data_IF_781529425453
#
_entry.id   IF_781529425453
#
_cell.length_a   1.000
_cell.length_b   1.000
_cell.length_c   1.000
_cell.angle_alpha   90.00
_cell.angle_beta   90.00
_cell.angle_gamma   90.00
#
_symmetry.space_group_name_H-M   'P 1'
#
loop_
_entity.id
_entity.type
_entity.pdbx_description
1 polymer ?
#
# COMPACT_ATOMS: atom_id res chain seq x y z
N UNK A 1 -15.69 30.76 -4.73
CA UNK A 1 -15.33 29.36 -5.06
C UNK A 1 -13.79 28.37 -5.67
N UNK A 2 -14.15 29.05 -7.01
CA UNK A 2 -13.25 28.84 -8.01
C UNK A 2 -11.84 29.12 -8.15
N UNK A 3 -11.23 30.05 -7.10
CA UNK A 3 -10.04 30.41 -6.77
C UNK A 3 -9.29 29.86 -5.89
N UNK A 4 -10.02 28.97 -4.55
CA UNK A 4 -9.79 28.42 -3.79
C UNK A 4 -9.36 26.94 -4.30
N UNK A 5 -10.44 26.05 -5.21
CA UNK A 5 -10.02 24.90 -5.99
C UNK A 5 -9.08 25.25 -6.76
N UNK A 6 -8.89 26.39 -7.54
CA UNK A 6 -7.59 26.52 -8.36
C UNK A 6 -6.27 26.34 -7.13
N UNK A 7 -6.22 26.89 -6.13
CA UNK A 7 -5.15 27.29 -5.38
C UNK A 7 -5.04 25.34 -5.09
N UNK A 8 -5.93 24.98 -4.57
CA UNK A 8 -6.04 23.79 -3.72
C UNK A 8 -5.47 22.35 -4.81
N UNK A 9 -5.72 22.89 -6.29
CA UNK A 9 -4.85 21.95 -7.28
C UNK A 9 -3.40 22.34 -7.24
N UNK A 10 -2.97 23.55 -7.32
CA UNK A 10 -1.89 23.92 -7.89
C UNK A 10 -0.81 23.07 -7.03
N UNK A 11 -0.81 22.83 -5.45
CA UNK A 11 0.28 21.82 -5.00
C UNK A 11 0.49 20.88 -5.94
N UNK A 12 -0.79 19.47 -5.66
CA UNK A 12 -0.69 18.75 -6.48
C UNK A 12 -0.39 18.46 -8.27
N UNK A 13 -0.74 18.98 -8.69
CA UNK A 13 -0.65 19.47 -10.46
C UNK A 13 1.29 19.93 -10.31
N UNK A 14 1.47 20.86 -10.07
CA UNK A 14 3.12 20.75 -9.99
C UNK A 14 3.99 19.89 -9.34
N UNK A 15 3.38 18.81 -8.69
CA UNK A 15 4.36 18.09 -7.91
C UNK A 15 4.03 16.75 -9.21
N UNK A 16 2.98 16.73 -9.64
CA UNK A 16 2.96 15.64 -10.67
C UNK A 16 4.14 16.20 -11.98
N UNK A 17 3.60 17.26 -12.41
CA UNK A 17 4.74 17.83 -13.07
C UNK A 17 6.02 17.73 -13.35
N UNK A 18 6.54 18.30 -12.14
CA UNK A 18 7.79 18.36 -11.21
C UNK A 18 7.91 16.43 -11.64
N UNK A 19 7.93 15.86 -11.31
CA UNK A 19 7.86 14.53 -11.11
C UNK A 19 7.85 13.84 -12.54
N UNK A 20 6.80 14.05 -13.67
CA UNK A 20 7.08 13.86 -15.07
C UNK A 20 8.18 14.51 -15.05
N UNK A 21 8.63 15.71 -15.16
CA UNK A 21 9.76 16.24 -16.02
C UNK A 21 11.43 15.55 -15.31
N UNK A 22 11.24 15.59 -14.09
CA UNK A 22 12.76 14.36 -13.35
C UNK A 22 12.24 13.00 -13.91
N UNK A 23 11.55 12.51 -13.75
CA UNK A 23 11.32 11.10 -14.79
C UNK A 23 11.62 11.19 -16.07
N UNK A 24 11.38 12.07 -16.68
CA UNK A 24 11.83 12.04 -18.25
C UNK A 24 13.39 12.44 -18.57
N UNK A 25 13.97 13.54 -17.19
CA UNK A 25 15.39 13.76 -17.88
C UNK A 25 15.69 11.85 -16.67
N UNK A 26 15.71 11.69 -16.50
CA UNK A 26 16.42 10.13 -15.78
C UNK A 26 16.44 9.08 -16.65
N UNK A 27 14.98 8.99 -17.78
CA UNK A 27 14.81 8.21 -18.73
C UNK A 27 16.05 8.77 -19.99
N UNK A 28 15.89 9.24 -20.43
CA UNK A 28 16.86 10.44 -21.59
C UNK A 28 18.04 10.28 -20.78
N UNK A 29 18.75 10.07 -20.11
CA UNK A 29 19.76 9.99 -19.24
C UNK A 29 20.37 8.21 -19.47
N UNK A 30 19.57 7.68 -19.21
CA UNK A 30 19.35 5.95 -19.10
C UNK A 30 18.96 5.67 -20.24
N UNK A 31 19.22 6.44 -21.54
CA UNK A 31 19.44 6.40 -22.94
C UNK A 31 17.26 5.66 -23.59
N UNK A 32 16.82 5.75 -22.85
CA UNK A 32 15.44 5.45 -23.18
C UNK A 32 14.55 7.32 -23.50
N UNK A 33 13.28 6.31 -24.57
CA UNK A 33 12.70 7.49 -25.01
C UNK A 33 11.27 7.77 -23.82
N UNK A 34 11.09 8.84 -23.45
CA UNK A 34 10.25 8.95 -22.24
C UNK A 34 9.00 8.61 -22.73
N UNK A 35 8.72 9.09 -24.06
CA UNK A 35 7.41 9.02 -25.10
C UNK A 35 6.88 7.53 -25.38
N UNK A 36 8.01 6.86 -25.62
CA UNK A 36 7.98 5.53 -25.77
C UNK A 36 7.31 5.47 -24.29
N UNK A 37 8.05 4.89 -23.18
CA UNK A 37 7.94 4.62 -22.10
C UNK A 37 6.82 5.21 -21.28
N UNK A 38 6.23 5.93 -21.34
CA UNK A 38 4.91 6.50 -21.10
C UNK A 38 3.60 5.96 -22.01
N UNK A 39 3.88 5.97 -23.14
CA UNK A 39 3.00 5.00 -23.92
C UNK A 39 2.63 3.76 -23.38
N UNK A 40 4.09 2.96 -23.65
CA UNK A 40 4.02 1.80 -23.00
C UNK A 40 3.52 1.41 -21.57
N UNK A 41 3.31 2.02 -21.01
CA UNK A 41 3.21 2.14 -19.63
C UNK A 41 1.61 1.96 -19.35
N UNK A 42 1.09 3.24 -20.29
CA UNK A 42 -0.38 3.36 -20.34
C UNK A 42 -1.20 2.23 -21.15
N UNK A 43 -0.68 1.89 -22.52
CA UNK A 43 -0.69 0.66 -22.89
C UNK A 43 -1.17 -0.87 -22.28
N UNK A 44 0.34 -1.08 -21.42
CA UNK A 44 0.10 -2.27 -20.17
C UNK A 44 -1.14 -2.28 -19.10
N UNK A 45 -0.93 -0.66 -18.75
CA UNK A 45 -1.70 -0.09 -17.66
C UNK A 45 -3.20 -0.33 -18.01
N UNK A 46 -3.77 0.01 -19.38
CA UNK A 46 -5.44 -0.87 -19.67
C UNK A 46 -5.36 -2.00 -20.01
N UNK A 47 -4.77 -2.86 -20.16
CA UNK A 47 -5.08 -3.97 -20.20
C UNK A 47 -5.86 -4.89 -18.74
N UNK A 48 -6.81 -5.39 -19.31
CA UNK A 48 -8.34 -5.76 -17.99
C UNK A 48 -7.45 -6.55 -16.79
N UNK A 49 -6.33 -7.27 -17.13
CA UNK A 49 -5.81 -8.06 -16.37
C UNK A 49 -4.92 -7.18 -15.33
N UNK A 50 -4.15 -6.33 -16.26
CA UNK A 50 -3.36 -5.75 -15.17
C UNK A 50 -4.45 -4.37 -13.97
N UNK A 51 -5.10 -4.27 -14.94
CA UNK A 51 -6.44 -3.40 -13.83
C UNK A 51 -6.83 -4.36 -12.54
N UNK A 52 -7.40 -5.36 -12.69
CA UNK A 52 -7.73 -6.49 -11.84
C UNK A 52 -6.28 -6.72 -10.85
N UNK A 53 -5.08 -6.69 -11.44
CA UNK A 53 -4.11 -6.69 -10.31
C UNK A 53 -3.68 -5.13 -9.94
N UNK A 54 -3.96 -4.25 -10.35
CA UNK A 54 -4.02 -3.17 -9.63
C UNK A 54 -5.32 -2.46 -8.40
N UNK A 55 -5.87 -3.22 -8.49
CA UNK A 55 -7.41 -3.38 -7.76
C UNK A 55 -6.94 -4.12 -6.43
N UNK A 56 -6.41 -5.28 -6.92
CA UNK A 56 -5.89 -6.69 -5.69
C UNK A 56 -4.41 -6.28 -5.12
N UNK A 57 -3.96 -5.15 -5.56
CA UNK A 57 -2.73 -4.60 -5.19
C UNK A 57 -2.90 -3.36 -4.03
N UNK A 58 -4.10 -2.41 -4.46
CA UNK A 58 -4.52 -1.69 -4.11
C UNK A 58 -5.62 -1.74 -2.76
N UNK A 59 -6.31 -3.26 -2.51
CA UNK A 59 -6.77 -3.72 -1.75
C UNK A 59 -6.42 -3.64 0.00
N UNK A 60 -4.82 -3.77 -0.24
CA UNK A 60 -4.42 -4.19 1.42
C UNK A 60 -3.67 -2.65 1.70
N UNK A 61 -3.51 -1.75 0.81
CA UNK A 61 -2.88 -0.32 0.99
C UNK A 61 -4.39 0.10 1.40
N UNK A 62 -5.37 0.04 0.85
CA UNK A 62 -6.69 0.75 1.12
C UNK A 62 -7.04 0.17 3.15
N UNK A 63 -7.05 -0.74 3.69
CA UNK A 63 -7.11 -1.82 4.44
C UNK A 63 -6.28 -0.62 5.57
N UNK A 64 -4.98 -0.91 4.60
CA UNK A 64 -3.83 -0.19 5.97
C UNK A 64 -4.33 1.18 6.30
N UNK A 65 -4.52 2.33 5.02
CA UNK A 65 -4.66 3.59 5.18
C UNK A 65 -6.13 3.73 5.68
N UNK A 66 -7.30 2.73 6.31
CA UNK A 66 -7.81 2.88 6.99
C UNK A 66 -7.68 2.48 8.56
N UNK A 67 -6.73 1.53 8.89
CA UNK A 67 -6.04 1.12 9.97
C UNK A 67 -5.45 2.41 10.70
N UNK A 68 -4.50 3.32 9.80
CA UNK A 68 -3.71 4.03 10.34
C UNK A 68 -4.94 5.33 10.63
N UNK A 69 -5.89 5.86 10.01
CA UNK A 69 -6.88 6.76 9.97
C UNK A 69 -7.59 6.42 11.09
N UNK A 70 -7.64 4.98 12.08
CA UNK A 70 -8.55 4.86 12.99
C UNK A 70 -7.43 4.90 14.29
N UNK A 71 -6.04 4.66 13.78
CA UNK A 71 -4.92 4.79 14.88
C UNK A 71 -5.03 6.65 15.02
N UNK A 72 -5.40 7.91 14.20
CA UNK A 72 -4.82 8.94 14.19
C UNK A 72 -5.68 9.56 15.18
N UNK A 73 -7.22 9.14 14.98
CA UNK A 73 -8.21 9.11 15.85
C UNK A 73 -8.21 8.49 17.26
N UNK A 74 -7.48 8.29 17.46
CA UNK A 74 -7.35 7.71 19.20
C UNK A 74 -6.38 8.00 19.48
N UNK A 75 -5.58 9.32 18.71
CA UNK A 75 -4.39 9.89 18.87
C UNK A 75 -3.10 8.58 19.36
N UNK A 76 -3.38 7.72 18.36
CA UNK A 76 -2.19 6.74 18.42
C UNK A 76 -1.06 6.80 16.83
N UNK A 77 -0.45 7.46 16.81
CA UNK A 77 0.71 7.62 15.83
C UNK A 77 1.30 6.52 15.34
N UNK A 78 0.54 5.44 14.66
CA UNK A 78 0.63 4.52 13.85
C UNK A 78 1.27 4.47 12.95
N UNK A 79 2.46 5.12 12.22
CA UNK A 79 3.07 4.64 11.00
C UNK A 79 3.40 3.29 10.42
N UNK A 80 3.73 2.31 11.22
CA UNK A 80 4.12 1.39 11.11
C UNK A 80 3.06 0.08 10.60
N UNK A 81 2.27 0.52 10.02
CA UNK A 81 0.97 -0.45 9.15
C UNK A 81 1.52 -0.90 8.11
N UNK A 82 2.62 -0.66 7.46
CA UNK A 82 3.09 -2.04 6.61
C UNK A 82 3.73 -2.78 7.25
N UNK A 83 4.95 -2.67 8.06
CA UNK A 83 5.66 -3.40 8.87
C UNK A 83 5.12 -4.27 9.54
N UNK A 84 3.18 -4.09 10.14
CA UNK A 84 2.70 -4.86 10.80
C UNK A 84 1.96 -6.16 9.67
N UNK A 85 1.59 -5.39 9.04
CA UNK A 85 0.92 -6.32 7.47
C UNK A 85 2.54 -7.44 7.22
N UNK A 86 3.03 -6.87 6.65
CA UNK A 86 4.44 -7.61 6.19
C UNK A 86 4.88 -8.90 7.11
N UNK A 87 5.07 -8.88 8.60
CA UNK A 87 5.37 -9.47 9.72
C UNK A 87 4.06 -10.46 9.97
N UNK A 88 3.05 -10.29 10.00
CA UNK A 88 1.82 -10.85 9.67
C UNK A 88 2.13 -12.06 8.68
N UNK A 89 1.96 -11.21 7.44
CA UNK A 89 2.02 -11.83 6.36
C UNK A 89 3.02 -13.28 5.95
N UNK A 90 4.42 -12.76 6.46
CA UNK A 90 5.23 -13.61 6.71
C UNK A 90 5.18 -14.87 7.28
N UNK A 91 4.67 -14.60 9.08
CA UNK A 91 4.25 -15.85 9.99
C UNK A 91 3.41 -16.01 9.56
N UNK A 92 1.69 -15.67 9.02
CA UNK A 92 0.97 -16.27 8.74
C UNK A 92 1.25 -16.98 7.30
N UNK A 93 2.08 -17.17 6.53
CA UNK A 93 2.42 -17.99 5.36
C UNK A 93 3.42 -18.88 5.68
N UNK A 94 4.17 -18.64 6.90
CA UNK A 94 4.83 -19.67 6.93
C UNK A 94 4.03 -21.06 8.06
N UNK A 95 3.03 -20.41 8.69
CA UNK A 95 2.14 -21.58 9.67
C UNK A 95 1.39 -22.49 8.38
N UNK A 96 0.83 -21.69 7.28
CA UNK A 96 0.47 -22.26 6.54
C UNK A 96 0.93 -23.38 6.00
N UNK A 97 2.24 -22.85 5.41
CA UNK A 97 2.87 -24.30 4.52
C UNK A 97 3.43 -25.18 5.77
N UNK A 98 3.44 -25.12 6.98
CA UNK A 98 3.90 -25.94 8.45
C UNK A 98 2.58 -26.80 8.60
N UNK A 99 1.11 -26.45 7.91
CA UNK A 99 0.49 -27.37 8.68
C UNK A 99 -0.74 -27.64 7.74
N UNK A 100 -0.94 -29.13 7.15
CA UNK A 100 -1.80 -29.74 6.72
C UNK A 100 -3.48 -29.64 7.05
N UNK A 101 -4.25 -29.13 6.67
CA UNK A 101 -5.81 -28.65 7.32
C UNK A 101 -6.47 -28.98 5.76
N UNK A 102 -8.46 -29.46 5.51
CA UNK A 102 -8.96 -29.05 4.75
C UNK A 102 -9.46 -27.89 4.82
N UNK A 103 -9.20 -27.23 3.09
CA UNK A 103 -9.40 -26.11 2.75
C UNK A 103 -10.27 -24.89 3.61
N UNK A 104 -10.93 -25.05 4.04
CA UNK A 104 -12.10 -24.05 4.80
C UNK A 104 -11.05 -23.71 6.34
N UNK A 105 -10.73 -24.61 6.86
CA UNK A 105 -9.98 -24.46 8.30
C UNK A 105 -8.60 -24.43 8.29
N UNK A 106 -8.11 -24.13 6.94
CA UNK A 106 -6.52 -24.19 6.46
C UNK A 106 -6.28 -22.06 6.35
N UNK A 107 -7.16 -21.75 5.71
CA UNK A 107 -7.98 -20.67 5.45
C UNK A 107 -8.32 -19.60 6.65
N UNK A 108 -8.76 -20.04 7.19
CA UNK A 108 -9.72 -19.60 8.95
C UNK A 108 -7.71 -19.49 9.77
N UNK A 109 -7.28 -20.17 9.95
CA UNK A 109 -5.90 -20.59 10.99
C UNK A 109 -5.27 -19.71 10.29
N UNK A 110 -4.92 -19.42 9.21
CA UNK A 110 -3.81 -18.14 8.27
C UNK A 110 -4.27 -16.98 8.58
N UNK A 111 -5.83 -16.68 8.48
CA UNK A 111 -6.39 -15.27 8.51
C UNK A 111 -6.22 -14.70 10.64
N UNK A 112 -6.37 -16.04 11.22
CA UNK A 112 -6.69 -15.91 12.67
C UNK A 112 -5.06 -15.18 12.47
N UNK A 113 -4.22 -16.26 12.71
CA UNK A 113 -2.50 -16.07 12.93
C UNK A 113 -2.32 -14.25 12.13
N UNK A 114 -2.39 -14.27 11.32
CA UNK A 114 -2.03 -12.86 10.52
C UNK A 114 -2.73 -11.79 11.91
N UNK A 115 -3.89 -11.51 11.91
CA UNK A 115 -4.72 -10.85 12.75
C UNK A 115 -4.50 -10.47 14.14
N UNK A 116 -3.57 -12.23 14.95
CA UNK A 116 -3.05 -12.24 16.17
C UNK A 116 -1.47 -11.45 15.73
N UNK A 117 -0.69 -11.68 14.93
CA UNK A 117 0.39 -11.18 14.64
C UNK A 117 0.50 -9.92 14.65
N UNK A 118 -0.31 -9.06 13.94
CA UNK A 118 -0.51 -7.78 13.43
C UNK A 118 -1.11 -7.12 14.65
N UNK A 119 -2.10 -7.39 15.30
CA UNK A 119 -2.21 -7.39 16.22
C UNK A 119 -1.41 -6.98 17.99
N UNK A 120 -0.64 -7.99 17.95
CA UNK A 120 0.27 -8.11 18.90
C UNK A 120 1.07 -7.00 18.90
N UNK A 121 1.70 -6.89 17.54
CA UNK A 121 2.71 -6.15 16.67
C UNK A 121 2.05 -4.85 17.27
N UNK A 122 1.00 -4.16 16.65
CA UNK A 122 0.00 -2.64 17.20
C UNK A 122 0.07 -2.88 18.40
N UNK A 123 -0.27 -3.56 19.37
CA UNK A 123 -0.10 -3.55 20.48
C UNK A 123 0.99 -3.29 21.33
N UNK A 124 2.15 -3.92 20.92
CA UNK A 124 3.44 -3.36 21.76
C UNK A 124 3.43 -1.86 21.17
N UNK A 125 3.22 -1.23 20.24
CA UNK A 125 3.63 0.12 19.98
C UNK A 125 2.59 0.85 20.55
N UNK A 126 1.66 0.63 21.02
CA UNK A 126 0.64 0.68 21.73
C UNK A 126 0.95 1.26 23.21
N UNK A 127 1.44 0.37 23.55
CA UNK A 127 1.50 0.19 25.32
C UNK A 127 3.04 1.02 25.30
N UNK A 128 4.20 1.07 24.36
CA UNK A 128 5.18 1.86 24.83
C UNK A 128 4.77 3.28 24.32
N UNK A 129 3.50 3.72 23.97
CA UNK A 129 3.07 4.85 24.09
C UNK A 129 2.38 5.38 25.53
N UNK A 130 1.96 4.96 25.98
CA UNK A 130 1.43 4.76 27.23
C UNK A 130 1.88 4.84 28.79
N UNK A 131 3.24 4.62 28.54
CA UNK A 131 4.51 4.34 29.06
C UNK A 131 5.04 5.78 29.19
#
# INVERSE_FOLDING_TARGET
MLRRIGLALAAPTAAVLFATIASSIFLVIAGSNPFTAYGDMFEYGSRLEIQVDILNRATPLYISGVAAAIGFRMNLFNIGVEGQYRLAAIVAAYVGASVSLPAFLHVALILIVAMLVGGAYAGVAGVLKVS
#
